data_IF_845628460299
#
_entry.id   IF_845628460299
#
_cell.length_a   1.000
_cell.length_b   1.000
_cell.length_c   1.000
_cell.angle_alpha   90.00
_cell.angle_beta   90.00
_cell.angle_gamma   90.00
#
_symmetry.space_group_name_H-M   'P 1'
#
loop_
_entity.id
_entity.type
_entity.pdbx_description
1 polymer ?
#
# COMPACT_ATOMS: atom_id res chain seq x y z
N UNK A 1 24.10 -31.90 -102.98
CA UNK A 1 24.75 -31.00 -102.16
C UNK A 1 23.71 -30.39 -101.08
N UNK A 2 24.23 -30.08 -99.81
CA UNK A 2 24.30 -30.06 -98.58
C UNK A 2 22.43 -29.43 -98.06
N UNK A 3 21.65 -30.10 -97.55
CA UNK A 3 20.78 -29.03 -96.89
C UNK A 3 21.06 -29.38 -95.59
N UNK A 4 21.83 -28.28 -94.75
CA UNK A 4 22.02 -27.93 -93.21
C UNK A 4 20.33 -27.68 -92.67
N UNK A 5 19.64 -28.54 -92.12
CA UNK A 5 18.92 -28.27 -91.17
C UNK A 5 18.84 -27.38 -90.46
N UNK A 6 17.86 -26.15 -90.93
CA UNK A 6 18.01 -25.04 -90.22
C UNK A 6 16.96 -25.03 -88.94
N UNK A 7 17.28 -25.38 -88.19
CA UNK A 7 16.31 -25.12 -87.21
C UNK A 7 16.85 -25.65 -85.36
N UNK A 8 17.49 -24.48 -84.53
CA UNK A 8 18.25 -24.93 -83.72
C UNK A 8 17.20 -25.68 -82.46
N UNK A 9 17.44 -26.77 -81.43
CA UNK A 9 16.82 -27.50 -80.16
C UNK A 9 15.86 -26.77 -79.79
N UNK A 10 14.25 -26.91 -79.83
CA UNK A 10 13.51 -26.27 -79.00
C UNK A 10 13.89 -26.74 -77.55
N UNK A 11 14.49 -25.76 -77.11
CA UNK A 11 14.25 -25.72 -75.52
C UNK A 11 12.95 -26.32 -74.41
N UNK A 12 12.53 -27.18 -74.44
CA UNK A 12 11.55 -27.92 -73.71
C UNK A 12 11.43 -27.20 -72.38
N UNK A 13 10.81 -26.28 -72.11
CA UNK A 13 10.37 -25.21 -71.08
C UNK A 13 10.21 -26.33 -69.74
N UNK A 14 10.93 -26.59 -68.89
CA UNK A 14 10.72 -27.36 -67.82
C UNK A 14 9.70 -26.97 -66.97
N UNK A 15 8.39 -27.97 -66.59
CA UNK A 15 7.13 -27.96 -66.23
C UNK A 15 7.33 -26.29 -64.61
N UNK A 16 6.14 -25.58 -65.32
CA UNK A 16 6.08 -24.48 -64.32
C UNK A 16 5.84 -25.04 -62.91
N UNK A 17 6.36 -25.10 -61.69
CA UNK A 17 5.57 -25.42 -60.56
C UNK A 17 4.38 -24.91 -60.09
N UNK A 18 3.72 -25.90 -59.91
CA UNK A 18 2.44 -25.68 -59.83
C UNK A 18 1.85 -23.88 -58.84
N UNK A 19 0.98 -23.18 -59.24
CA UNK A 19 1.04 -22.40 -58.13
C UNK A 19 0.58 -22.58 -56.62
N UNK A 20 1.41 -22.05 -55.70
CA UNK A 20 0.64 -22.63 -54.53
C UNK A 20 -0.42 -21.74 -54.33
N UNK A 21 -1.36 -22.81 -53.71
CA UNK A 21 -2.91 -22.66 -53.52
C UNK A 21 -2.92 -21.59 -52.50
N UNK A 22 -4.47 -20.86 -53.23
CA UNK A 22 -4.48 -19.73 -52.18
C UNK A 22 -4.28 -20.34 -51.12
N UNK A 23 -3.84 -18.43 -50.40
CA UNK A 23 -3.96 -18.41 -48.70
C UNK A 23 -4.98 -18.79 -47.58
N UNK A 24 -6.29 -18.60 -48.41
CA UNK A 24 -7.49 -18.74 -47.90
C UNK A 24 -7.89 -19.89 -46.88
N UNK A 25 -6.98 -20.89 -47.43
CA UNK A 25 -7.63 -22.67 -47.04
C UNK A 25 -7.18 -23.10 -45.79
N UNK A 26 -5.98 -22.21 -45.07
CA UNK A 26 -5.59 -22.47 -43.99
C UNK A 26 -5.43 -21.55 -42.54
N UNK A 27 -6.64 -20.63 -42.45
CA UNK A 27 -6.53 -20.02 -41.62
C UNK A 27 -8.09 -19.91 -41.29
N UNK A 28 -8.36 -21.37 -41.31
CA UNK A 28 -9.79 -21.77 -40.31
C UNK A 28 -9.32 -21.20 -38.69
N UNK A 29 -9.01 -19.89 -38.60
CA UNK A 29 -9.64 -19.82 -36.98
C UNK A 29 -10.84 -19.72 -36.18
N UNK A 30 -10.83 -20.69 -35.60
CA UNK A 30 -11.76 -21.48 -34.70
C UNK A 30 -12.66 -20.73 -34.02
N UNK A 31 -13.53 -19.93 -34.39
CA UNK A 31 -14.82 -19.22 -34.17
C UNK A 31 -14.44 -19.31 -32.56
N UNK A 32 -13.96 -18.09 -31.79
CA UNK A 32 -14.03 -17.70 -30.69
C UNK A 32 -15.48 -18.19 -29.40
N UNK A 33 -15.31 -19.58 -29.63
CA UNK A 33 -16.12 -20.11 -28.49
C UNK A 33 -16.73 -19.05 -27.84
N UNK A 34 -18.22 -18.49 -27.59
CA UNK A 34 -18.58 -17.48 -26.46
C UNK A 34 -18.28 -17.90 -25.31
N UNK A 35 -17.09 -17.69 -24.77
CA UNK A 35 -17.11 -17.12 -23.06
C UNK A 35 -17.83 -17.36 -22.08
N UNK A 36 -18.62 -18.57 -21.84
CA UNK A 36 -19.82 -18.49 -20.53
C UNK A 36 -19.93 -16.87 -19.65
N UNK A 37 -20.15 -15.59 -20.39
CA UNK A 37 -19.76 -14.70 -19.26
C UNK A 37 -20.55 -14.77 -17.89
N UNK A 38 -21.94 -15.58 -18.21
CA UNK A 38 -22.53 -16.07 -16.69
C UNK A 38 -22.01 -16.60 -15.51
N UNK A 39 -20.63 -17.74 -15.93
CA UNK A 39 -19.97 -18.31 -14.64
C UNK A 39 -19.17 -17.21 -14.51
N UNK A 40 -18.14 -16.41 -15.00
CA UNK A 40 -17.13 -15.20 -14.40
C UNK A 40 -17.88 -14.47 -13.33
N UNK A 41 -19.08 -14.09 -13.77
CA UNK A 41 -19.74 -12.71 -13.04
C UNK A 41 -20.27 -13.44 -11.76
N UNK A 42 -20.65 -14.40 -11.82
CA UNK A 42 -21.20 -14.88 -10.65
C UNK A 42 -20.14 -15.18 -9.16
N UNK A 43 -18.83 -16.27 -9.90
CA UNK A 43 -18.23 -16.48 -9.15
C UNK A 43 -17.38 -15.37 -8.65
N UNK A 44 -17.51 -13.70 -9.26
CA UNK A 44 -16.23 -12.85 -9.11
C UNK A 44 -17.29 -11.83 -7.62
N UNK A 45 -18.57 -11.93 -7.59
CA UNK A 45 -19.64 -11.36 -7.07
C UNK A 45 -19.08 -12.08 -5.63
N UNK A 46 -19.43 -13.36 -5.41
CA UNK A 46 -19.16 -13.96 -4.26
C UNK A 46 -17.88 -13.53 -3.85
N UNK A 47 -16.91 -13.71 -4.46
CA UNK A 47 -15.30 -13.32 -4.24
C UNK A 47 -15.09 -11.73 -3.97
N UNK A 48 -15.64 -11.14 -4.21
CA UNK A 48 -15.76 -9.87 -3.68
C UNK A 48 -16.43 -9.67 -2.06
N UNK A 49 -17.86 -10.04 -2.42
CA UNK A 49 -18.93 -10.41 -1.11
C UNK A 49 -17.92 -11.09 0.17
N UNK A 50 -17.27 -12.15 -0.37
CA UNK A 50 -16.20 -13.03 0.83
C UNK A 50 -15.50 -12.18 1.21
N UNK A 51 -14.60 -12.11 0.11
CA UNK A 51 -13.44 -10.79 0.91
C UNK A 51 -14.18 -9.60 1.56
N UNK A 52 -15.16 -8.78 1.47
CA UNK A 52 -15.45 -7.95 1.85
C UNK A 52 -15.85 -8.61 3.57
N UNK A 53 -17.18 -9.27 3.49
CA UNK A 53 -17.30 -10.41 5.03
C UNK A 53 -16.09 -10.27 5.93
N UNK A 54 -15.19 -11.00 5.47
CA UNK A 54 -13.99 -11.42 6.01
C UNK A 54 -12.80 -10.35 6.72
N UNK A 55 -13.64 -8.90 6.00
CA UNK A 55 -12.67 -7.51 5.91
C UNK A 55 -13.36 -7.44 7.47
N UNK A 56 -14.77 -7.26 6.95
CA UNK A 56 -15.75 -6.86 8.13
C UNK A 56 -15.65 -7.59 9.40
N UNK A 57 -15.58 -8.86 9.20
CA UNK A 57 -15.26 -10.13 10.26
C UNK A 57 -13.93 -9.66 10.81
N UNK A 58 -12.69 -9.57 10.76
CA UNK A 58 -11.32 -9.20 10.81
C UNK A 58 -11.95 -8.24 12.11
N UNK A 59 -12.30 -7.20 11.35
CA UNK A 59 -12.37 -5.12 11.60
C UNK A 59 -12.84 -5.73 13.29
N UNK A 60 -14.66 -6.27 13.07
CA UNK A 60 -15.18 -6.16 14.08
C UNK A 60 -14.73 -7.23 15.20
N UNK A 61 -13.99 -8.74 15.02
CA UNK A 61 -13.25 -8.66 15.90
C UNK A 61 -11.79 -8.26 16.68
N UNK A 62 -10.91 -7.59 15.82
CA UNK A 62 -10.23 -7.22 16.38
C UNK A 62 -10.43 -5.39 17.34
N UNK A 63 -11.68 -5.10 17.17
CA UNK A 63 -12.40 -3.68 17.63
C UNK A 63 -12.76 -4.50 19.21
N UNK A 64 -12.89 -5.51 19.69
CA UNK A 64 -13.68 -6.30 20.27
C UNK A 64 -12.71 -6.93 21.32
N UNK A 65 -11.15 -7.12 21.09
CA UNK A 65 -10.20 -7.31 21.74
C UNK A 65 -8.96 -6.58 21.35
N UNK A 66 -9.32 -5.42 21.63
CA UNK A 66 -7.58 -4.06 21.39
C UNK A 66 -6.36 -4.90 21.96
N UNK A 67 -6.22 -5.62 23.46
CA UNK A 67 -5.66 -5.97 24.26
C UNK A 67 -4.71 -7.38 23.04
N UNK A 68 -5.58 -8.15 22.77
CA UNK A 68 -4.95 -9.49 22.05
C UNK A 68 -4.36 -8.86 20.39
N UNK A 69 -4.97 -7.33 19.78
CA UNK A 69 -4.41 -6.85 18.59
C UNK A 69 -3.18 -6.24 19.02
N UNK A 70 -3.02 -5.36 20.36
CA UNK A 70 -1.85 -5.51 20.84
C UNK A 70 -0.73 -6.15 20.77
N UNK A 71 -0.85 -7.28 21.61
CA UNK A 71 0.08 -8.53 21.89
C UNK A 71 0.16 -9.17 20.19
N UNK A 72 -0.29 -9.17 19.74
CA UNK A 72 -0.38 -10.29 18.60
C UNK A 72 0.21 -9.52 17.07
N UNK A 73 -0.64 -8.55 17.21
CA UNK A 73 -0.84 -8.13 15.45
C UNK A 73 0.39 -6.58 15.95
N UNK A 74 0.14 -6.22 17.03
CA UNK A 74 1.03 -4.74 16.69
C UNK A 74 2.15 -4.74 16.99
N UNK A 75 2.68 -5.28 18.74
CA UNK A 75 3.99 -5.97 18.59
C UNK A 75 4.32 -6.72 18.21
N UNK A 76 4.10 -7.83 17.25
CA UNK A 76 4.62 -9.05 16.16
C UNK A 76 4.68 -8.85 15.06
N UNK A 77 3.40 -9.05 14.71
CA UNK A 77 3.45 -8.71 13.29
C UNK A 77 3.57 -7.93 12.46
N UNK A 78 2.79 -6.69 12.82
CA UNK A 78 3.27 -4.85 12.59
C UNK A 78 4.70 -4.68 12.60
N UNK A 79 5.41 -5.66 13.70
CA UNK A 79 6.89 -5.04 13.65
C UNK A 79 7.46 -5.72 12.51
N UNK A 80 7.28 -6.69 12.44
CA UNK A 80 8.04 -7.35 10.95
C UNK A 80 7.77 -6.72 9.96
N UNK A 81 6.15 -6.72 9.54
CA UNK A 81 5.87 -6.04 8.18
C UNK A 81 6.52 -4.87 8.00
N UNK A 82 6.43 -3.69 9.15
CA UNK A 82 7.51 -2.57 9.30
C UNK A 82 8.47 -2.54 8.93
N UNK A 83 8.74 -3.02 9.34
CA UNK A 83 10.53 -3.25 9.63
C UNK A 83 10.82 -3.94 7.74
N UNK A 84 9.98 -4.79 7.43
CA UNK A 84 10.62 -5.37 6.09
C UNK A 84 10.49 -4.55 4.92
N UNK A 85 8.89 -3.73 4.90
CA UNK A 85 8.92 -2.29 4.21
C UNK A 85 9.74 -0.81 4.06
N UNK A 86 10.51 -0.89 5.31
CA UNK A 86 11.18 0.14 6.17
C UNK A 86 12.74 -0.51 5.15
N UNK A 87 13.03 -1.74 4.98
CA UNK A 87 14.30 -2.18 4.60
C UNK A 87 14.30 -2.15 2.81
N UNK A 88 13.16 -2.46 2.49
CA UNK A 88 13.04 -2.13 1.09
C UNK A 88 12.62 -0.62 0.52
N UNK A 89 12.04 -0.14 1.35
CA UNK A 89 11.89 1.66 0.96
C UNK A 89 13.61 2.19 0.92
N UNK A 90 14.73 1.49 1.59
CA UNK A 90 15.78 2.51 1.55
C UNK A 90 16.11 2.12 0.30
N UNK A 91 15.92 1.44 -0.44
CA UNK A 91 16.66 1.25 -1.86
C UNK A 91 16.06 1.81 -2.46
N UNK A 92 15.10 2.46 -2.44
CA UNK A 92 14.36 3.18 -3.51
C UNK A 92 13.62 4.65 -3.17
N UNK A 93 14.20 5.55 -3.61
CA UNK A 93 13.94 6.76 -3.78
C UNK A 93 12.09 7.49 -3.90
N UNK A 94 11.53 6.36 -4.52
CA UNK A 94 9.95 6.43 -4.43
C UNK A 94 9.47 5.03 -3.50
N UNK A 95 8.36 5.57 -3.01
CA UNK A 95 7.94 4.57 -1.60
C UNK A 95 7.00 3.33 -2.80
N UNK A 96 7.40 2.24 -1.98
CA UNK A 96 6.87 1.29 -2.34
C UNK A 96 5.28 0.92 -2.54
N UNK A 97 4.42 1.94 -1.46
CA UNK A 97 3.38 2.20 -1.51
C UNK A 97 2.63 2.62 -2.72
N UNK A 98 3.73 3.58 -3.26
CA UNK A 98 3.29 4.72 -4.46
C UNK A 98 3.25 3.48 -5.41
N UNK A 99 4.70 2.97 -5.60
CA UNK A 99 4.62 1.97 -7.00
C UNK A 99 3.63 1.19 -7.02
N UNK A 100 3.27 0.43 -6.11
CA UNK A 100 2.06 -0.69 -5.74
C UNK A 100 0.67 0.17 -6.42
N UNK A 101 0.14 1.48 -5.60
CA UNK A 101 -0.79 2.28 -6.31
C UNK A 101 -0.83 2.53 -7.67
N UNK A 102 0.58 2.97 -8.29
CA UNK A 102 0.05 2.76 -9.65
C UNK A 102 0.59 1.86 -10.94
N UNK A 103 0.91 0.57 -9.75
CA UNK A 103 0.82 -0.56 -10.65
C UNK A 103 -1.40 -0.70 -11.21
N UNK A 104 -1.43 -0.62 -9.49
CA UNK A 104 -2.92 -1.25 -9.84
C UNK A 104 -3.94 -0.05 -10.61
N UNK A 105 -3.69 1.17 -10.55
CA UNK A 105 -3.62 2.26 -11.08
C UNK A 105 -4.05 1.79 -13.03
N UNK A 106 -2.48 2.16 -13.44
CA UNK A 106 -2.35 1.74 -14.80
C UNK A 106 -3.04 0.26 -15.21
N UNK A 107 -2.91 -0.73 -14.09
CA UNK A 107 -3.32 -1.99 -14.37
C UNK A 107 -5.67 -1.85 -15.37
N UNK A 108 -5.98 -1.22 -13.96
CA UNK A 108 -7.20 -0.76 -14.09
C UNK A 108 -7.44 -0.06 -15.35
N UNK A 109 -7.17 1.08 -15.46
CA UNK A 109 -7.13 1.90 -16.91
C UNK A 109 -6.66 0.97 -18.42
N UNK A 110 -5.74 -0.09 -18.20
CA UNK A 110 -5.23 -0.73 -19.74
C UNK A 110 -6.49 -1.57 -19.54
N UNK A 111 -6.85 -2.31 -18.92
CA UNK A 111 -7.81 -3.54 -18.99
C UNK A 111 -9.06 -2.77 -19.34
N UNK A 112 -10.00 -1.51 -18.48
CA UNK A 112 -10.80 -0.67 -19.03
C UNK A 112 -11.15 -0.63 -20.01
N UNK A 113 -9.67 0.40 -20.92
CA UNK A 113 -9.83 0.50 -21.84
C UNK A 113 -9.77 -0.41 -23.57
N UNK A 114 -9.47 -1.51 -22.78
CA UNK A 114 -9.31 -2.89 -23.31
C UNK A 114 -10.76 -3.69 -23.95
N UNK A 115 -11.39 -3.35 -21.97
CA UNK A 115 -12.83 -4.14 -22.50
C UNK A 115 -13.76 -3.16 -22.39
N UNK A 116 -13.23 -2.07 -23.28
CA UNK A 116 -14.72 -0.98 -23.63
C UNK A 116 -14.67 -0.64 -25.17
N UNK A 117 -13.14 -1.40 -25.61
CA UNK A 117 -12.86 -1.40 -27.03
C UNK A 117 -13.72 -2.23 -27.71
N UNK A 118 -14.06 -3.74 -26.68
CA UNK A 118 -14.32 -4.61 -27.08
C UNK A 118 -15.87 -4.99 -27.02
N UNK A 119 -16.60 -4.06 -26.50
CA UNK A 119 -18.11 -3.34 -26.14
C UNK A 119 -18.38 -2.71 -27.35
N UNK A 120 -17.36 -1.48 -27.82
CA UNK A 120 -17.67 -0.18 -28.92
C UNK A 120 -17.61 -1.22 -29.99
N UNK A 121 -17.06 -2.07 -30.44
CA UNK A 121 -17.05 -3.66 -31.65
C UNK A 121 -18.24 -4.24 -31.75
N UNK A 122 -19.17 -3.59 -30.89
CA UNK A 122 -20.48 -4.37 -30.94
C UNK A 122 -20.66 -5.99 -30.44
N UNK A 123 -20.09 -6.49 -29.78
CA UNK A 123 -19.06 -7.89 -29.61
C UNK A 123 -20.22 -7.77 -28.20
N UNK A 124 -20.73 -6.62 -27.62
CA UNK A 124 -21.00 -7.09 -26.12
C UNK A 124 -22.78 -5.75 -26.11
N UNK A 125 -23.16 -5.97 -24.81
CA UNK A 125 -23.92 -4.80 -24.33
C UNK A 125 -23.49 -3.68 -23.30
N UNK A 126 -23.86 -2.31 -23.88
CA UNK A 126 -22.91 -1.86 -22.65
C UNK A 126 -23.32 -2.20 -21.20
N UNK A 127 -24.86 -2.64 -20.69
CA UNK A 127 -24.99 -2.82 -19.48
C UNK A 127 -24.03 -3.90 -18.80
N UNK A 128 -23.68 -5.12 -20.02
CA UNK A 128 -23.30 -5.93 -19.46
C UNK A 128 -21.85 -5.80 -19.27
N UNK A 129 -21.23 -4.88 -19.88
CA UNK A 129 -20.02 -4.49 -19.75
C UNK A 129 -19.77 -3.35 -18.37
N UNK A 130 -20.77 -2.67 -18.17
CA UNK A 130 -20.68 -1.45 -16.91
C UNK A 130 -20.66 -3.09 -15.42
N UNK A 131 -21.92 -3.94 -16.07
CA UNK A 131 -21.88 -4.41 -14.44
C UNK A 131 -20.64 -5.48 -14.25
N UNK A 132 -19.44 -5.74 -15.51
CA UNK A 132 -18.09 -6.36 -15.28
C UNK A 132 -17.75 -5.76 -14.85
N UNK A 133 -17.28 -4.27 -15.26
CA UNK A 133 -16.34 -2.95 -14.73
C UNK A 133 -16.51 -2.92 -13.08
N UNK A 134 -17.35 -2.89 -12.82
CA UNK A 134 -18.44 -2.67 -11.13
C UNK A 134 -17.73 -3.50 -10.35
N UNK A 135 -18.88 -5.19 -11.01
CA UNK A 135 -17.99 -6.62 -9.97
C UNK A 135 -16.50 -6.22 -9.67
N UNK A 136 -15.54 -5.67 -10.99
CA UNK A 136 -14.65 -5.73 -10.90
C UNK A 136 -13.82 -5.02 -10.03
N UNK A 137 -13.95 -3.65 -9.85
CA UNK A 137 -13.92 -3.09 -8.95
C UNK A 137 -14.05 -2.91 -7.63
N UNK A 138 -15.31 -3.53 -7.46
CA UNK A 138 -15.49 -4.04 -6.21
C UNK A 138 -14.79 -5.10 -5.35
N UNK A 139 -14.23 -5.96 -6.44
CA UNK A 139 -13.42 -7.07 -6.03
C UNK A 139 -12.23 -6.64 -5.58
N UNK A 140 -11.38 -5.65 -6.42
CA UNK A 140 -10.22 -5.04 -6.32
C UNK A 140 -10.40 -3.90 -5.08
N UNK A 141 -11.20 -3.31 -4.81
CA UNK A 141 -11.95 -2.82 -3.52
C UNK A 141 -11.89 -3.74 -2.35
N UNK A 142 -12.79 -4.98 -2.32
CA UNK A 142 -12.75 -5.86 -1.29
C UNK A 142 -11.54 -6.12 -0.81
N UNK A 143 -10.09 -6.77 -2.10
CA UNK A 143 -9.02 -7.17 -1.79
C UNK A 143 -8.01 -6.02 -1.21
N UNK A 144 -8.35 -5.16 -1.66
CA UNK A 144 -7.21 -3.99 -1.13
C UNK A 144 -7.52 -3.71 -0.01
N UNK A 145 -8.81 -3.48 0.76
CA UNK A 145 -9.58 -3.42 2.55
C UNK A 145 -8.99 -4.09 2.89
N UNK A 146 -8.55 -5.51 2.62
CA UNK A 146 -8.38 -6.80 3.57
C UNK A 146 -6.67 -6.41 3.55
N UNK A 147 -5.99 -6.09 2.53
CA UNK A 147 -4.44 -5.65 2.25
C UNK A 147 -4.36 -4.48 3.09
N UNK A 148 -4.98 -3.65 3.00
CA UNK A 148 -5.07 -2.46 3.87
C UNK A 148 -5.11 -2.80 5.51
N UNK A 149 -6.33 -3.56 5.97
CA UNK A 149 -6.77 -3.69 7.18
C UNK A 149 -5.22 -4.86 7.71
N UNK A 150 -4.92 -5.69 7.28
CA UNK A 150 -3.20 -6.85 7.39
C UNK A 150 -2.29 -6.18 7.09
N UNK A 151 -2.06 -4.66 6.96
CA UNK A 151 -0.70 -4.11 6.58
C UNK A 151 -0.95 -3.12 7.34
N UNK A 152 -1.38 -2.31 7.81
CA UNK A 152 -2.09 -1.28 8.75
C UNK A 152 -2.90 -1.25 9.16
N UNK A 153 -4.15 -1.26 8.91
CA UNK A 153 -5.40 -1.11 9.73
C UNK A 153 -5.97 -1.57 10.89
N UNK A 154 -5.04 -3.09 11.19
CA UNK A 154 -5.55 -3.35 12.48
C UNK A 154 -5.03 -2.41 13.48
N UNK A 155 -3.74 -2.33 13.39
CA UNK A 155 -3.04 -1.21 14.19
C UNK A 155 -3.46 -0.22 14.76
N UNK A 156 -4.48 0.54 14.35
CA UNK A 156 -5.74 1.35 14.59
C UNK A 156 -6.14 1.28 15.78
N UNK A 157 -6.71 -0.15 16.00
CA UNK A 157 -7.37 -0.42 17.41
C UNK A 157 -6.33 -1.52 18.15
N UNK A 158 -5.36 -0.81 18.51
CA UNK A 158 -4.74 -1.22 19.56
C UNK A 158 -5.19 -0.32 20.95
N UNK A 159 -5.31 -0.21 22.12
CA UNK A 159 -5.64 0.65 23.42
C UNK A 159 -4.94 1.09 23.38
N UNK A 160 -5.70 2.79 23.63
CA UNK A 160 -5.02 4.17 23.80
C UNK A 160 -4.19 3.63 24.90
N UNK A 161 -2.90 4.77 24.29
CA UNK A 161 -1.62 5.20 24.98
C UNK A 161 -2.22 5.64 26.66
N UNK A 162 -3.15 6.06 26.71
CA UNK A 162 -3.71 6.56 27.67
C UNK A 162 -4.05 5.66 28.44
N UNK A 163 -4.45 4.70 28.10
CA UNK A 163 -5.32 3.43 28.87
C UNK A 163 -4.00 2.21 29.46
N UNK A 164 -2.98 2.26 28.40
CA UNK A 164 -1.55 1.38 28.47
C UNK A 164 -0.74 2.60 29.47
N UNK A 165 -0.35 3.69 29.60
CA UNK A 165 -0.38 3.82 30.76
C UNK A 165 -0.48 4.93 32.06
N UNK A 166 -1.40 4.05 32.05
CA UNK A 166 -2.71 4.48 33.22
C UNK A 166 -2.87 6.24 33.35
N UNK A 167 -2.63 6.98 32.75
CA UNK A 167 -3.09 8.30 32.63
C UNK A 167 -4.69 8.86 32.30
N UNK A 168 -4.97 9.62 33.77
CA UNK A 168 -6.38 10.45 33.36
C UNK A 168 -6.88 11.35 32.20
N UNK A 169 -7.68 10.69 31.33
CA UNK A 169 -8.12 11.37 30.17
C UNK A 169 -9.00 12.72 31.02
N UNK A 170 -7.96 14.08 30.84
CA UNK A 170 -8.29 15.19 31.06
C UNK A 170 -8.78 15.90 29.72
N UNK A 171 -10.04 16.59 29.37
CA UNK A 171 -10.41 17.31 28.14
C UNK A 171 -8.98 18.46 28.44
N UNK A 172 -8.42 18.90 27.41
CA UNK A 172 -7.65 19.84 26.62
C UNK A 172 -8.26 21.24 27.11
N UNK A 173 -7.77 22.14 28.32
CA UNK A 173 -8.17 23.28 28.43
C UNK A 173 -7.78 24.16 27.31
N UNK A 174 -7.81 25.11 26.61
CA UNK A 174 -7.93 26.02 25.85
C UNK A 174 -6.44 26.99 26.25
N UNK A 175 -6.81 26.93 26.99
CA UNK A 175 -5.79 27.79 28.56
C UNK A 175 -4.54 27.31 28.55
N UNK A 176 -4.16 26.05 29.09
CA UNK A 176 -3.16 24.86 28.62
C UNK A 176 -2.76 24.59 27.35
N UNK A 177 -3.57 24.77 26.39
CA UNK A 177 -3.19 24.35 25.12
C UNK A 177 -2.14 25.82 24.67
N UNK A 178 -2.95 26.71 24.88
CA UNK A 178 -2.48 28.33 24.49
C UNK A 178 -0.95 28.52 25.23
N UNK A 179 -0.89 28.14 26.68
CA UNK A 179 0.35 28.37 27.34
C UNK A 179 1.57 26.82 27.01
N UNK A 180 1.06 26.37 26.89
CA UNK A 180 2.05 25.24 25.98
C UNK A 180 2.88 25.72 24.88
N UNK A 181 2.02 25.99 23.59
CA UNK A 181 2.25 27.02 22.46
C UNK A 181 3.02 28.14 22.73
N UNK A 182 2.60 28.74 23.29
CA UNK A 182 3.70 30.01 23.96
C UNK A 182 4.68 29.60 24.07
N UNK A 183 4.45 28.89 25.53
CA UNK A 183 5.94 27.88 25.41
C UNK A 183 7.35 27.54 24.60
N UNK A 184 6.46 26.72 23.52
CA UNK A 184 6.77 26.04 22.33
C UNK A 184 7.85 27.20 21.16
N UNK A 185 7.06 28.21 21.33
CA UNK A 185 6.97 29.20 20.02
C UNK A 185 8.07 30.68 21.13
N UNK A 186 8.13 30.32 22.08
CA UNK A 186 9.44 31.27 23.00
C UNK A 186 10.37 30.45 22.99
N UNK A 187 10.55 29.42 23.09
CA UNK A 187 11.37 28.39 23.30
C UNK A 187 12.30 27.87 21.93
N UNK A 188 11.69 28.50 20.64
CA UNK A 188 12.38 27.55 19.13
C UNK A 188 12.73 28.84 18.98
N UNK A 189 12.22 30.54 19.32
CA UNK A 189 13.07 31.26 18.59
C UNK A 189 13.83 31.80 19.51
N UNK A 190 13.76 31.94 20.83
CA UNK A 190 14.98 31.89 22.24
C UNK A 190 16.47 30.77 21.26
N UNK A 191 15.96 29.55 20.80
CA UNK A 191 17.17 28.85 20.52
C UNK A 191 17.49 29.34 19.06
N UNK A 192 16.32 30.22 18.17
CA UNK A 192 16.76 30.77 16.99
C UNK A 192 18.14 32.23 16.90
N UNK A 193 17.39 32.87 18.25
CA UNK A 193 18.26 33.84 18.44
C UNK A 193 19.81 33.80 19.27
N UNK A 194 19.62 32.43 19.69
CA UNK A 194 21.03 31.77 20.34
C UNK A 194 21.80 31.45 19.74
N UNK A 195 21.09 30.75 18.55
CA UNK A 195 22.02 30.10 17.18
C UNK A 195 23.12 31.03 16.31
N UNK A 196 21.72 32.59 16.08
CA UNK A 196 22.58 33.50 15.65
C UNK A 196 23.32 34.29 15.80
N UNK A 197 23.15 34.62 17.64
CA UNK A 197 24.38 35.29 18.50
C UNK A 197 25.86 34.27 18.62
N UNK A 198 25.79 33.07 18.37
CA UNK A 198 26.89 32.27 18.38
C UNK A 198 27.41 32.67 16.81
N UNK A 199 28.79 33.31 17.33
CA UNK A 199 29.98 33.22 16.10
C UNK A 199 29.78 32.22 15.25
N UNK A 200 29.83 31.97 13.91
CA UNK A 200 30.11 30.66 13.11
C UNK A 200 28.40 29.94 12.01
N UNK A 201 27.59 31.11 12.20
CA UNK A 201 26.09 30.50 11.11
C UNK A 201 27.15 30.59 10.07
N UNK A 202 27.07 29.57 9.35
CA UNK A 202 27.68 28.69 8.09
C UNK A 202 26.41 28.74 7.25
N UNK A 203 24.98 28.48 7.57
CA UNK A 203 24.04 28.17 6.61
C UNK A 203 24.13 26.67 6.46
N UNK A 204 24.69 26.27 7.35
CA UNK A 204 24.80 24.33 7.23
C UNK A 204 23.94 24.65 8.76
N UNK A 205 22.47 23.60 8.48
CA UNK A 205 21.54 23.04 9.97
C UNK A 205 22.62 22.31 11.08
N UNK A 206 23.64 22.86 11.55
CA UNK A 206 24.75 22.17 12.42
C UNK A 206 23.77 23.40 13.65
N UNK A 207 23.80 22.30 14.69
CA UNK A 207 23.31 22.31 16.20
C UNK A 207 24.22 23.68 16.47
N UNK A 208 23.84 24.83 17.28
CA UNK A 208 24.70 25.88 18.01
C UNK A 208 25.31 25.37 18.97
N UNK A 209 25.32 24.29 18.88
CA UNK A 209 26.48 23.63 20.48
C UNK A 209 27.29 22.15 20.04
N UNK A 210 27.95 21.84 20.86
CA UNK A 210 28.75 20.60 20.41
C UNK A 210 27.83 19.73 21.51
N UNK A 211 27.49 18.48 20.69
CA UNK A 211 26.58 17.05 20.97
C UNK A 211 27.32 16.92 22.44
N UNK A 212 28.31 16.99 22.68
CA UNK A 212 28.28 16.27 24.60
C UNK A 212 27.47 17.39 25.44
N UNK A 213 27.66 18.90 24.97
CA UNK A 213 26.72 19.73 25.65
C UNK A 213 25.20 19.61 25.10
N UNK A 214 24.46 19.39 24.20
CA UNK A 214 23.07 18.78 23.60
C UNK A 214 23.19 17.80 24.52
N UNK A 215 23.67 16.40 24.81
CA UNK A 215 23.57 15.59 25.96
C UNK A 215 23.28 15.59 26.98
N UNK A 216 24.04 16.45 27.51
CA UNK A 216 24.18 17.52 28.53
C UNK A 216 22.67 17.97 29.06
N UNK A 217 22.49 18.56 28.31
CA UNK A 217 21.01 19.63 28.56
C UNK A 217 19.66 18.58 28.06
N UNK A 218 19.65 17.80 27.30
CA UNK A 218 18.75 16.50 27.38
C UNK A 218 18.61 15.61 28.15
N UNK A 219 20.13 15.39 28.89
CA UNK A 219 19.52 14.30 30.51
C UNK A 219 18.95 15.22 31.47
N UNK A 220 20.00 16.25 31.37
CA UNK A 220 19.34 17.52 32.71
C UNK A 220 17.80 17.71 32.40
N UNK A 221 17.39 18.01 31.52
CA UNK A 221 15.78 18.09 31.02
C UNK A 221 15.26 17.08 31.35
N UNK A 222 15.58 15.66 31.25
CA UNK A 222 14.95 14.68 31.32
C UNK A 222 14.72 14.26 33.00
N UNK A 223 15.75 14.45 33.63
CA UNK A 223 16.05 14.43 35.25
C UNK A 223 14.85 15.44 35.74
N UNK A 224 14.90 16.95 34.98
CA UNK A 224 14.13 17.54 35.83
C UNK A 224 12.72 17.89 35.31
N UNK A 225 12.40 17.08 34.00
CA UNK A 225 10.99 16.95 33.75
C UNK A 225 9.76 15.83 34.65
N UNK A 226 9.25 16.30 35.40
CA UNK A 226 7.92 15.64 36.17
C UNK A 226 7.19 14.45 35.81
N UNK A 227 7.10 14.32 34.24
CA UNK A 227 6.50 13.45 33.64
C UNK A 227 6.74 12.01 34.50
N UNK A 228 7.50 11.91 35.33
CA UNK A 228 7.86 10.46 35.76
C UNK A 228 7.65 10.84 37.46
N UNK A 229 7.62 11.79 37.95
CA UNK A 229 6.65 12.27 39.32
C UNK A 229 5.82 11.65 39.49
N UNK A 230 6.00 10.36 40.25
CA UNK A 230 4.59 9.45 40.72
C UNK A 230 3.17 10.26 40.87
N UNK A 231 1.96 9.73 39.88
CA UNK A 231 0.78 10.38 40.57
C UNK A 231 0.80 9.75 41.67
N UNK A 232 0.74 10.37 43.11
CA UNK A 232 -0.46 10.41 43.79
C UNK A 232 0.68 9.59 45.14
N UNK A 233 0.71 10.24 46.19
CA UNK A 233 1.13 9.55 47.31
C UNK A 233 -0.23 8.13 47.55
N UNK A 234 -0.56 7.58 46.95
CA UNK A 234 -1.76 6.74 47.24
C UNK A 234 -1.23 5.25 46.14
N UNK A 235 -0.70 4.60 46.49
CA UNK A 235 -0.58 3.02 46.24
C UNK A 235 -0.32 2.64 44.82
N UNK A 236 0.51 2.40 43.88
CA UNK A 236 1.05 1.84 42.66
C UNK A 236 0.71 0.54 43.14
N UNK A 237 -0.18 -0.15 43.57
CA UNK A 237 0.13 -1.64 43.44
C UNK A 237 0.28 -2.38 41.90
N UNK A 238 1.65 -2.66 41.79
CA UNK A 238 1.59 -3.69 40.39
C UNK A 238 1.53 -5.19 41.16
N UNK A 239 0.19 -5.72 39.99
CA UNK A 239 0.09 -7.07 40.45
C UNK A 239 1.49 -7.66 39.95
N UNK A 240 1.58 -8.62 40.83
CA UNK A 240 2.76 -9.40 40.23
C UNK A 240 2.28 -10.21 39.31
N UNK A 241 2.99 -9.83 37.88
CA UNK A 241 2.72 -11.23 37.02
C UNK A 241 3.33 -12.57 37.02
N UNK A 242 3.83 -13.26 38.18
CA UNK A 242 4.63 -13.97 38.35
C UNK A 242 4.28 -14.92 39.57
N UNK A 243 2.24 -14.55 39.69
CA UNK A 243 2.32 -15.72 40.29
C UNK A 243 0.54 -16.52 39.96
N UNK A 244 0.96 -16.92 38.72
CA UNK A 244 -0.51 -17.68 37.96
C UNK A 244 0.30 -19.32 38.14
N UNK A 245 0.99 -20.12 39.15
CA UNK A 245 1.02 -21.38 39.10
C UNK A 245 0.23 -21.19 40.51
N UNK A 246 -0.61 -22.97 40.43
CA UNK A 246 -1.22 -23.00 41.60
C UNK A 246 -2.53 -23.12 41.69
#
# INVERSE_FOLDING_TARGET
>A
MARFPLRPPVAVAAPQPAAPPPIEEFFDIPDEEPISSGYTIRSLFWKATIWLLVALGIQTLASLSPTLVELVYSQTIYFHISRLLTYVNRYFSISLGEIFFGMVIIWFFLWTIWYLRRAFRGETRVFDVIKILFLHLAWTFSTLFVLFLLLWGLNFQRMPISDSMGLIRRPARSDELQAIGARIYSGINKNYDDAAAGQGWSGTSRLPMPMAKLNEILETSFQNTPILESPDREGWVFPNLFTLQG
#
